data_IF_149642705498
#
_entry.id   IF_149642705498
#
_cell.length_a   1.000
_cell.length_b   1.000
_cell.length_c   1.000
_cell.angle_alpha   90.00
_cell.angle_beta   90.00
_cell.angle_gamma   90.00
#
_symmetry.space_group_name_H-M   'P 1'
#
loop_
_entity.id
_entity.type
_entity.pdbx_description
1 polymer ?
#
# COMPACT_ATOMS: atom_id res chain seq x y z
N UNK A 1 6.35 22.54 -14.53
CA UNK A 1 5.54 21.18 -15.01
C UNK A 1 5.58 20.30 -13.89
N UNK A 2 4.20 19.51 -13.30
CA UNK A 2 4.18 18.94 -12.55
C UNK A 2 4.05 17.18 -13.30
N UNK A 3 5.14 16.82 -13.08
CA UNK A 3 5.85 15.61 -13.35
C UNK A 3 4.61 14.15 -13.03
N UNK A 4 4.14 13.44 -14.27
CA UNK A 4 2.67 12.46 -13.93
C UNK A 4 3.60 11.53 -13.36
N UNK A 5 2.85 10.65 -12.70
CA UNK A 5 2.99 9.19 -12.90
C UNK A 5 2.66 8.28 -14.26
N UNK A 6 3.66 7.56 -14.21
CA UNK A 6 3.51 6.15 -14.98
C UNK A 6 2.49 5.35 -14.72
N UNK A 7 1.79 4.86 -15.18
CA UNK A 7 0.74 3.72 -14.83
C UNK A 7 1.74 2.53 -13.87
N UNK A 8 2.52 1.67 -14.72
CA UNK A 8 3.26 1.16 -13.13
C UNK A 8 3.71 1.77 -11.97
N UNK A 9 4.23 2.76 -11.86
CA UNK A 9 4.21 3.78 -10.59
C UNK A 9 2.70 3.91 -9.86
N UNK A 10 1.93 4.11 -10.63
CA UNK A 10 0.68 4.18 -10.20
C UNK A 10 0.07 3.17 -9.38
N UNK A 11 0.50 1.71 -10.14
CA UNK A 11 0.01 0.68 -9.32
C UNK A 11 1.09 0.43 -8.21
N UNK A 12 2.14 0.83 -8.42
CA UNK A 12 3.35 0.20 -7.39
C UNK A 12 2.10 1.00 -6.14
N UNK A 13 2.59 2.25 -6.16
CA UNK A 13 2.02 3.50 -4.72
C UNK A 13 0.62 2.81 -4.20
N UNK A 14 -0.62 2.49 -5.39
CA UNK A 14 -1.83 1.78 -4.66
C UNK A 14 -1.50 0.97 -3.66
N UNK A 15 -0.18 0.47 -3.90
CA UNK A 15 0.06 -0.93 -2.96
C UNK A 15 0.59 -0.71 -1.23
N UNK A 16 0.76 0.54 -1.60
CA UNK A 16 1.73 0.96 -0.21
C UNK A 16 0.67 1.56 0.84
N UNK A 17 0.90 1.23 2.55
CA UNK A 17 -0.36 1.36 3.41
C UNK A 17 -0.12 2.59 3.85
N UNK A 18 0.69 3.07 3.25
CA UNK A 18 0.85 5.47 3.03
C UNK A 18 0.00 5.70 2.47
N UNK A 19 -0.38 4.98 1.16
CA UNK A 19 -1.19 5.82 0.42
C UNK A 19 -2.28 5.24 0.06
N UNK A 20 -3.66 6.38 0.28
CA UNK A 20 -4.69 6.04 0.47
C UNK A 20 -5.55 5.47 -1.28
N UNK A 21 -4.86 6.10 -2.29
CA UNK A 21 -5.24 6.16 -3.63
C UNK A 21 -4.18 7.12 -4.16
N UNK A 22 -3.65 6.33 -5.13
CA UNK A 22 -2.76 7.17 -6.31
C UNK A 22 -3.37 7.21 -7.71
N UNK A 23 -3.40 8.43 -8.47
CA UNK A 23 -3.59 8.90 -9.57
C UNK A 23 -2.44 9.41 -10.33
N UNK A 24 -2.57 9.55 -11.60
CA UNK A 24 -1.67 9.68 -12.38
C UNK A 24 -0.83 11.20 -12.14
N UNK A 25 -1.77 12.18 -11.34
CA UNK A 25 -1.36 13.21 -10.76
C UNK A 25 -1.11 13.89 -9.63
N UNK A 26 -2.46 12.74 -8.86
CA UNK A 26 -2.35 13.06 -7.05
C UNK A 26 -2.36 11.68 -6.77
N UNK A 27 -1.25 11.97 -5.51
CA UNK A 27 -1.27 10.96 -4.12
C UNK A 27 -2.29 11.66 -2.94
N UNK A 28 -3.39 10.81 -2.69
CA UNK A 28 -4.31 10.90 -0.93
C UNK A 28 -3.27 9.96 -0.22
N UNK A 29 -2.69 10.24 0.52
CA UNK A 29 -2.29 9.73 1.59
C UNK A 29 -2.84 9.56 2.83
N UNK A 30 -2.99 7.98 3.32
CA UNK A 30 -3.60 7.64 4.45
C UNK A 30 -3.59 8.79 5.67
N UNK A 31 -4.47 8.43 6.70
CA UNK A 31 -4.43 9.91 8.03
C UNK A 31 -3.12 9.37 8.41
N UNK A 32 -3.13 8.37 8.53
CA UNK A 32 -2.20 7.04 9.96
C UNK A 32 -0.97 7.57 9.64
N UNK A 33 -0.67 7.68 8.07
CA UNK A 33 0.67 7.84 7.56
C UNK A 33 1.17 9.36 8.12
N UNK A 34 0.00 10.15 7.39
CA UNK A 34 0.56 11.37 7.96
C UNK A 34 0.55 11.92 9.17
N UNK A 35 0.04 11.12 10.68
CA UNK A 35 0.57 11.79 12.07
C UNK A 35 1.62 10.64 12.03
N UNK A 36 1.81 9.82 11.79
CA UNK A 36 3.17 8.73 11.72
C UNK A 36 4.38 9.52 11.55
N UNK A 37 4.35 10.41 10.16
CA UNK A 37 4.94 11.19 9.64
C UNK A 37 5.47 12.29 10.25
N UNK A 38 4.64 13.11 10.70
CA UNK A 38 4.84 14.12 11.32
C UNK A 38 5.31 13.90 12.73
N UNK A 39 4.97 12.57 13.19
CA UNK A 39 5.75 12.25 14.66
C UNK A 39 7.27 12.16 14.83
N UNK A 40 7.21 11.37 13.49
CA UNK A 40 9.05 11.40 12.93
C UNK A 40 9.90 12.75 12.97
N UNK A 41 8.99 13.27 12.10
CA UNK A 41 9.55 14.82 11.69
C UNK A 41 9.57 15.36 12.72
N UNK A 42 8.95 15.59 14.02
CA UNK A 42 8.87 16.32 15.24
C UNK A 42 10.27 15.93 15.89
N UNK A 43 10.71 14.42 15.87
CA UNK A 43 11.30 13.87 16.62
C UNK A 43 13.23 13.98 15.37
N UNK A 44 13.01 14.49 14.74
CA UNK A 44 14.45 15.61 13.46
C UNK A 44 14.44 14.64 12.75
N UNK A 45 13.69 13.49 12.68
CA UNK A 45 13.96 12.56 11.19
C UNK A 45 13.48 13.51 9.72
N UNK A 46 14.54 13.31 9.23
CA UNK A 46 14.78 13.97 7.68
C UNK A 46 13.38 13.32 6.67
N UNK A 47 12.13 14.02 6.19
CA UNK A 47 11.11 13.87 5.42
C UNK A 47 11.43 13.17 4.36
N UNK A 48 12.64 12.95 4.10
CA UNK A 48 12.85 11.93 2.46
C UNK A 48 13.09 10.53 3.30
N UNK A 49 13.79 10.30 4.73
CA UNK A 49 13.90 8.95 5.23
C UNK A 49 12.87 8.76 5.79
N UNK A 50 11.49 9.41 6.17
CA UNK A 50 10.40 8.89 6.49
C UNK A 50 9.56 8.45 5.37
N UNK A 51 9.51 8.79 4.12
CA UNK A 51 9.14 8.58 3.20
C UNK A 51 9.82 7.21 1.93
N UNK A 52 10.91 7.61 1.93
CA UNK A 52 11.64 6.42 1.79
C UNK A 52 11.27 4.57 2.64
N UNK A 53 11.42 4.90 4.07
CA UNK A 53 11.44 3.76 4.75
C UNK A 53 9.72 3.52 4.68
N UNK A 54 8.86 4.17 4.07
CA UNK A 54 6.94 3.91 4.05
C UNK A 54 6.80 3.44 2.57
N UNK A 55 8.33 2.81 1.56
CA UNK A 55 8.60 2.67 0.30
C UNK A 55 8.05 3.87 -0.89
N UNK A 56 7.84 5.16 -0.15
CA UNK A 56 7.62 6.27 -1.28
C UNK A 56 8.77 7.15 -1.40
N UNK A 57 9.76 5.78 -2.33
CA UNK A 57 11.09 6.71 -3.04
C UNK A 57 10.83 7.86 -3.59
N UNK A 58 11.81 9.15 -2.97
CA UNK A 58 12.04 10.36 -3.52
C UNK A 58 12.44 10.26 -5.16
N UNK A 59 12.98 9.36 -5.27
CA UNK A 59 12.87 9.34 -7.21
C UNK A 59 11.43 9.00 -7.76
N UNK A 60 10.81 8.05 -7.28
CA UNK A 60 8.87 8.37 -8.04
C UNK A 60 8.93 9.44 -7.33
N UNK A 61 8.75 10.15 -5.85
CA UNK A 61 7.93 11.37 -5.37
C UNK A 61 8.56 12.22 -6.27
N UNK A 62 9.58 12.49 -6.44
CA UNK A 62 10.64 14.09 -6.20
C UNK A 62 10.23 14.56 -5.12
N UNK A 63 11.80 15.35 -4.59
CA UNK A 63 11.60 15.95 -3.26
C UNK A 63 10.84 17.44 -3.32
N UNK A 64 10.45 17.90 -4.01
CA UNK A 64 8.99 19.28 -4.11
C UNK A 64 7.56 18.87 -3.66
N UNK A 65 7.23 16.91 -4.36
CA UNK A 65 6.24 16.66 -3.64
C UNK A 65 6.12 16.35 -2.02
N UNK A 66 7.52 15.55 -1.39
CA UNK A 66 7.54 15.46 0.15
C UNK A 66 7.64 16.72 0.43
N UNK A 67 8.48 17.90 0.13
CA UNK A 67 8.15 19.25 1.18
C UNK A 67 6.99 19.86 1.02
N UNK A 68 6.04 19.49 -0.02
CA UNK A 68 4.78 20.14 0.06
C UNK A 68 3.83 19.57 1.10
N UNK A 69 3.83 18.07 0.93
CA UNK A 69 2.95 17.22 1.44
C UNK A 69 3.39 17.76 3.38
N UNK A 70 5.01 17.88 3.49
CA UNK A 70 5.29 18.34 5.33
C UNK A 70 4.43 19.69 5.00
N UNK A 71 4.76 20.84 4.34
CA UNK A 71 3.89 22.06 4.64
C UNK A 71 2.84 22.02 5.03
N UNK A 72 2.24 21.11 4.50
CA UNK A 72 0.38 21.44 4.26
C UNK A 72 0.15 20.46 5.67
N UNK A 73 0.71 19.58 5.93
CA UNK A 73 0.51 19.02 7.54
C UNK A 73 1.20 19.46 8.34
N UNK A 74 1.95 20.07 8.82
CA UNK A 74 2.36 20.88 9.04
C UNK A 74 1.93 22.00 9.50
N UNK A 75 0.60 22.86 8.77
CA UNK A 75 -0.06 23.22 8.89
C UNK A 75 -1.60 23.14 9.29
N UNK A 76 -1.77 21.83 9.04
CA UNK A 76 -2.74 21.04 9.84
C UNK A 76 -2.90 21.29 11.60
N UNK A 77 -4.02 21.09 11.76
CA UNK A 77 -3.65 21.42 13.59
C UNK A 77 -4.21 19.93 13.82
N UNK A 78 -4.92 19.07 13.46
CA UNK A 78 -5.53 17.79 14.01
C UNK A 78 -4.23 16.81 13.47
N UNK A 79 -3.84 16.85 12.51
CA UNK A 79 -2.46 16.35 12.37
C UNK A 79 -1.48 16.25 12.97
N UNK A 80 -1.54 17.72 13.41
CA UNK A 80 -0.13 17.91 14.31
C UNK A 80 -0.23 18.20 15.94
N UNK A 81 -1.50 17.83 16.24
CA UNK A 81 -1.85 17.83 17.56
C UNK A 81 -1.62 16.03 17.86
N UNK A 82 -2.28 15.44 17.28
CA UNK A 82 -2.07 13.74 17.02
C UNK A 82 -0.73 13.02 16.85
N UNK A 83 0.29 13.62 16.00
CA UNK A 83 1.75 13.73 15.62
C UNK A 83 2.26 14.28 16.91
N UNK A 84 2.50 14.81 17.57
CA UNK A 84 2.56 15.36 19.08
C UNK A 84 2.40 14.92 19.79
N UNK A 85 1.58 14.09 20.15
CA UNK A 85 0.55 12.99 20.76
C UNK A 85 1.44 11.65 20.79
N UNK A 86 2.08 11.56 19.77
CA UNK A 86 2.79 10.47 19.32
C UNK A 86 3.91 10.31 19.75
N UNK A 87 4.63 11.67 18.85
CA UNK A 87 6.08 11.80 19.57
C UNK A 87 5.93 12.09 20.85
N UNK A 88 5.55 12.22 21.61
CA UNK A 88 6.20 12.46 23.44
C UNK A 88 5.76 11.30 23.60
N UNK A 89 5.47 10.39 23.68
CA UNK A 89 4.92 9.02 23.72
C UNK A 89 6.74 8.47 23.87
N UNK A 90 7.63 8.60 24.76
CA UNK A 90 8.63 8.34 25.55
C UNK A 90 10.04 8.45 24.95
N UNK A 91 11.22 8.32 25.27
CA UNK A 91 12.45 8.39 24.66
C UNK A 91 13.41 7.38 24.48
N UNK A 92 12.39 6.03 24.28
CA UNK A 92 12.43 5.28 23.61
C UNK A 92 12.10 5.45 21.91
N UNK A 93 11.92 6.13 21.92
CA UNK A 93 10.29 6.61 20.76
C UNK A 93 10.73 6.21 18.95
N UNK A 94 12.21 6.36 18.86
CA UNK A 94 12.41 5.95 17.79
C UNK A 94 12.34 4.59 17.66
N UNK A 95 13.13 3.89 18.47
CA UNK A 95 12.60 2.26 18.08
C UNK A 95 11.26 2.28 18.21
N UNK A 96 10.27 2.31 18.80
CA UNK A 96 9.38 2.15 19.29
C UNK A 96 8.31 2.79 18.17
N UNK A 97 8.32 3.53 17.36
CA UNK A 97 7.80 4.38 16.29
C UNK A 97 8.58 3.37 14.81
N UNK A 98 9.71 3.19 14.97
CA UNK A 98 10.03 2.17 13.54
C UNK A 98 9.23 0.44 13.89
N UNK A 99 8.97 0.16 15.53
CA UNK A 99 8.81 -1.09 15.37
C UNK A 99 6.89 -1.39 15.09
N UNK A 100 6.15 -0.12 15.49
CA UNK A 100 4.91 0.59 15.05
C UNK A 100 4.71 0.67 13.35
N UNK A 101 5.43 1.50 12.72
CA UNK A 101 5.96 1.32 11.48
C UNK A 101 5.91 -0.04 10.78
N UNK A 102 7.17 -0.63 11.15
CA UNK A 102 7.09 -2.32 10.66
C UNK A 102 6.06 -2.99 10.64
N UNK A 103 5.45 -3.07 12.14
CA UNK A 103 4.09 -3.96 12.39
C UNK A 103 2.71 -3.63 11.75
N UNK A 104 2.94 -2.21 11.18
CA UNK A 104 1.81 -2.16 10.18
C UNK A 104 2.42 -2.32 8.75
N UNK A 105 3.25 -2.49 8.43
CA UNK A 105 3.93 -3.02 6.70
C UNK A 105 3.48 -4.39 7.27
N UNK A 106 4.34 -5.12 7.97
CA UNK A 106 3.78 -6.70 8.38
C UNK A 106 2.45 -7.15 8.18
N UNK A 107 1.52 -6.20 9.03
CA UNK A 107 0.38 -6.56 9.25
C UNK A 107 -0.27 -6.54 7.76
N UNK A 108 -0.04 -5.55 6.98
CA UNK A 108 -0.56 -5.02 5.46
C UNK A 108 -0.25 -6.43 4.83
N UNK A 109 1.12 -7.00 4.76
CA UNK A 109 1.84 -7.99 4.10
C UNK A 109 1.12 -9.25 4.63
N UNK A 110 0.96 -9.06 5.54
CA UNK A 110 0.29 -10.63 5.82
C UNK A 110 -1.13 -10.57 5.34
N UNK A 111 -2.17 -9.25 5.18
CA UNK A 111 -3.21 -9.28 4.62
C UNK A 111 -3.30 -9.25 2.85
N UNK A 112 -1.98 -9.09 2.30
CA UNK A 112 -1.85 -9.07 1.01
C UNK A 112 -1.28 -10.71 0.40
N UNK A 113 -0.71 -11.44 1.41
CA UNK A 113 -0.63 -12.97 1.51
C UNK A 113 -1.86 -13.43 0.78
N UNK A 114 -2.56 -13.21 2.13
CA UNK A 114 -4.28 -14.01 2.27
C UNK A 114 -4.78 -13.61 1.29
N UNK A 115 -4.70 -12.88 0.54
CA UNK A 115 -5.95 -11.94 -0.48
C UNK A 115 -5.59 -12.75 -1.45
N UNK A 116 -3.89 -12.48 -1.95
CA UNK A 116 -3.25 -13.78 -3.08
C UNK A 116 -3.73 -15.12 -2.90
N UNK A 117 -3.59 -15.27 -1.89
CA UNK A 117 -3.55 -17.20 -1.64
C UNK A 117 -4.74 -17.53 -1.79
N UNK A 118 -5.77 -16.46 -1.43
CA UNK A 118 -7.08 -16.90 -2.03
C UNK A 118 -7.54 -16.65 -3.42
N UNK A 119 -7.00 -16.05 -4.38
CA UNK A 119 -7.20 -16.10 -5.58
C UNK A 119 -6.60 -16.97 -6.65
N UNK A 120 -4.92 -17.53 -6.00
CA UNK A 120 -4.60 -18.68 -6.74
C UNK A 120 -5.72 -20.05 -6.31
N UNK A 121 -6.04 -20.33 -4.98
CA UNK A 121 -7.34 -20.96 -4.86
C UNK A 121 -8.26 -21.24 -5.36
N UNK A 122 -9.14 -20.32 -5.90
CA UNK A 122 -10.22 -19.59 -7.00
C UNK A 122 -9.64 -19.90 -8.02
N UNK A 123 -8.67 -19.67 -8.16
CA UNK A 123 -7.89 -19.80 -10.11
C UNK A 123 -7.88 -21.20 -10.00
N UNK A 124 -7.42 -22.30 -9.23
CA UNK A 124 -7.06 -23.43 -9.10
C UNK A 124 -8.42 -24.55 -9.29
N UNK A 125 -9.53 -23.99 -8.06
CA UNK A 125 -10.34 -24.50 -8.71
C UNK A 125 -11.28 -24.29 -9.63
N UNK A 126 -11.51 -23.52 -10.33
CA UNK A 126 -12.16 -23.03 -11.55
C UNK A 126 -10.94 -24.08 -13.05
N UNK A 127 -9.72 -24.17 -12.95
CA UNK A 127 -9.11 -24.84 -13.65
C UNK A 127 -9.14 -26.63 -13.38
N UNK A 128 -9.34 -26.92 -12.50
CA UNK A 128 -10.03 -28.15 -12.37
C UNK A 128 -11.88 -28.36 -12.91
N UNK A 129 -12.46 -27.40 -12.58
CA UNK A 129 -13.56 -27.72 -13.43
C UNK A 129 -13.45 -27.99 -14.51
N UNK A 130 -12.73 -26.93 -15.25
CA UNK A 130 -12.68 -27.07 -16.89
C UNK A 130 -12.12 -28.38 -17.23
N UNK A 131 -11.41 -29.10 -16.35
CA UNK A 131 -10.74 -30.15 -17.14
C UNK A 131 -11.14 -31.43 -16.78
N UNK A 132 -12.95 -31.37 -16.67
CA UNK A 132 -13.44 -32.81 -16.71
C UNK A 132 -13.98 -32.61 -18.19
N UNK A 133 -13.68 -34.33 -19.13
CA UNK A 133 -14.18 -34.27 -20.14
C UNK A 133 -15.80 -34.44 -19.67
N UNK A 134 -16.90 -33.57 -20.86
CA UNK A 134 -18.14 -33.77 -21.06
C UNK A 134 -18.01 -35.33 -21.96
N UNK A 135 -18.24 -36.09 -20.53
CA UNK A 135 -18.65 -37.84 -21.18
C UNK A 135 -20.33 -37.86 -20.89
N UNK A 136 -20.70 -37.46 -22.81
CA UNK A 136 -22.24 -37.79 -23.38
C UNK A 136 -21.75 -37.42 -24.70
N UNK A 137 -21.09 -38.82 -25.22
CA UNK A 137 -21.17 -39.18 -26.49
C UNK A 137 -21.14 -40.50 -26.67
N UNK A 138 -22.32 -40.68 -26.20
CA UNK A 138 -23.02 -42.46 -26.39
C UNK A 138 -24.11 -42.02 -28.21
N UNK A 139 -22.71 -43.48 -28.60
CA UNK A 139 -22.72 -43.22 -30.05
C UNK A 139 -24.08 -43.32 -30.77
N UNK A 140 -24.38 -43.38 -31.89
CA UNK A 140 -25.53 -44.03 -32.87
C UNK A 140 -25.74 -45.13 -32.75
N UNK A 141 -26.57 -45.92 -32.42
CA UNK A 141 -27.36 -47.07 -32.62
C UNK A 141 -28.09 -47.00 -34.42
N UNK A 142 -26.95 -47.02 -35.77
CA UNK A 142 -28.00 -47.37 -36.54
C UNK A 142 -28.13 -48.66 -37.18
N UNK A 143 -29.28 -49.17 -36.86
CA UNK A 143 -29.43 -50.37 -37.07
C UNK A 143 -29.95 -50.17 -38.94
N UNK A 144 -29.02 -50.87 -39.32
CA UNK A 144 -29.31 -50.91 -41.05
C UNK A 144 -30.32 -52.02 -41.46
N UNK A 145 -31.30 -52.13 -42.39
CA UNK A 145 -32.02 -53.49 -43.12
C UNK A 145 -31.89 -54.71 -41.98
#
# INVERSE_FOLDING_TARGET
>A
MRRRFTQTEVYYLNTLPAVERASMDRITYSKEFQVRCMAQYLRGNGPTSIFASAGLDPKIMGGKRIERAIARWKADPKIMLEAQTLANKSDSGQRDLLVITQAMTIKWLEKKVMDLQKQLHLLESHAMNCSLPNSNSREGLVSMA
#
